data_IF_912856193022
#
_entry.id   IF_912856193022
#
_cell.length_a   1.000
_cell.length_b   1.000
_cell.length_c   1.000
_cell.angle_alpha   90.00
_cell.angle_beta   90.00
_cell.angle_gamma   90.00
#
_symmetry.space_group_name_H-M   'P 1'
#
loop_
_entity.id
_entity.type
_entity.pdbx_description
1 polymer ?
#
# COMPACT_ATOMS: atom_id res chain seq x y z
N UNK A 1 18.77 24.45 -35.86
CA UNK A 1 18.91 23.57 -34.57
C UNK A 1 20.54 23.20 -34.62
N UNK A 2 20.64 23.99 -33.60
CA UNK A 2 22.51 24.00 -33.21
C UNK A 2 22.50 22.39 -32.82
N UNK A 3 23.37 21.81 -33.62
CA UNK A 3 24.12 20.66 -32.96
C UNK A 3 24.96 20.55 -31.72
N UNK A 4 24.44 20.08 -30.83
CA UNK A 4 24.61 19.75 -29.31
C UNK A 4 26.14 19.22 -29.29
N UNK A 5 27.03 19.98 -30.09
CA UNK A 5 28.41 19.27 -30.34
C UNK A 5 29.35 20.00 -28.77
N UNK A 6 28.78 20.32 -28.13
CA UNK A 6 29.40 20.77 -26.58
C UNK A 6 28.78 19.87 -25.57
N UNK A 7 27.57 19.61 -25.36
CA UNK A 7 27.29 18.49 -23.85
C UNK A 7 27.76 17.74 -24.37
N UNK A 8 28.47 16.50 -22.97
CA UNK A 8 29.32 15.32 -22.93
C UNK A 8 27.70 14.73 -21.87
N UNK A 9 27.92 13.39 -21.92
CA UNK A 9 26.93 12.62 -21.19
C UNK A 9 27.87 11.62 -20.67
N UNK A 10 27.54 11.41 -19.12
CA UNK A 10 28.05 10.81 -18.42
C UNK A 10 26.93 9.27 -18.50
N UNK A 11 27.89 7.98 -19.22
CA UNK A 11 27.26 6.67 -19.02
C UNK A 11 26.69 5.98 -17.50
N UNK A 12 26.20 4.94 -17.42
CA UNK A 12 26.13 3.96 -16.06
C UNK A 12 27.18 3.35 -15.96
N UNK A 13 28.02 2.88 -17.33
CA UNK A 13 29.40 2.56 -16.89
C UNK A 13 30.37 3.40 -16.68
N UNK A 14 30.58 4.45 -16.57
CA UNK A 14 31.01 5.61 -16.02
C UNK A 14 31.79 6.34 -17.55
N UNK A 15 31.40 5.67 -18.48
CA UNK A 15 32.41 6.14 -20.03
C UNK A 15 31.79 7.65 -20.46
N UNK A 16 32.18 8.47 -20.71
CA UNK A 16 31.62 9.90 -21.13
C UNK A 16 31.80 10.24 -22.68
N UNK A 17 30.35 10.34 -23.45
CA UNK A 17 30.43 10.28 -24.52
C UNK A 17 29.56 11.67 -25.14
N UNK A 18 29.75 12.43 -25.95
CA UNK A 18 29.14 12.77 -26.91
C UNK A 18 27.72 13.10 -26.62
N UNK A 19 26.37 14.04 -25.99
CA UNK A 19 25.43 14.19 -26.20
C UNK A 19 24.80 13.90 -27.72
N UNK A 20 23.68 12.54 -27.65
CA UNK A 20 23.12 11.72 -28.67
C UNK A 20 21.63 12.36 -28.95
N UNK A 21 21.80 13.51 -29.65
CA UNK A 21 20.29 13.60 -29.54
C UNK A 21 19.23 13.25 -30.41
N UNK A 22 19.95 13.10 -31.28
CA UNK A 22 18.83 11.44 -32.20
C UNK A 22 18.20 10.40 -31.67
N UNK A 23 19.29 9.97 -30.74
CA UNK A 23 18.64 8.77 -29.52
C UNK A 23 17.07 9.34 -28.84
N UNK A 24 17.34 10.66 -28.01
CA UNK A 24 16.94 11.19 -27.01
C UNK A 24 15.29 11.53 -27.80
N UNK A 25 15.57 11.70 -29.40
CA UNK A 25 14.55 12.37 -30.26
C UNK A 25 13.73 10.65 -30.15
N UNK A 26 14.57 9.41 -30.90
CA UNK A 26 13.84 8.66 -31.40
C UNK A 26 13.37 7.95 -29.62
N UNK A 27 14.10 7.69 -28.91
CA UNK A 27 13.01 7.24 -27.76
C UNK A 27 11.57 7.89 -27.09
N UNK A 28 11.95 9.25 -27.81
CA UNK A 28 10.54 10.43 -27.21
C UNK A 28 9.76 10.09 -28.29
N UNK A 29 9.55 10.10 -29.55
CA UNK A 29 8.92 9.61 -30.81
C UNK A 29 8.51 8.00 -30.47
N UNK A 30 8.88 7.39 -30.25
CA UNK A 30 8.51 5.84 -29.87
C UNK A 30 7.28 6.03 -28.48
N UNK A 31 7.56 6.33 -27.58
CA UNK A 31 7.03 6.87 -26.49
C UNK A 31 5.45 7.88 -26.95
N UNK A 32 5.54 8.70 -27.57
CA UNK A 32 4.38 9.13 -28.85
C UNK A 32 3.58 8.02 -29.31
N UNK A 33 4.15 6.98 -29.87
CA UNK A 33 3.68 6.27 -31.22
C UNK A 33 2.18 5.52 -30.70
N UNK A 34 1.31 6.00 -31.39
CA UNK A 34 -0.14 5.90 -31.65
C UNK A 34 -0.84 5.79 -30.56
N UNK A 35 -0.70 7.34 -29.95
CA UNK A 35 -1.28 7.92 -28.75
C UNK A 35 -1.83 9.25 -29.28
N UNK A 36 -2.09 9.35 -30.52
CA UNK A 36 -3.02 10.45 -31.79
C UNK A 36 -2.37 11.71 -31.55
N UNK A 37 -3.12 13.04 -32.38
CA UNK A 37 -2.57 13.94 -32.13
C UNK A 37 -2.34 14.59 -31.05
N UNK A 38 -2.88 14.55 -29.96
CA UNK A 38 -2.73 15.18 -28.56
C UNK A 38 -1.80 15.20 -28.28
N UNK A 39 -0.11 14.10 -28.58
CA UNK A 39 0.34 14.29 -28.13
C UNK A 39 1.30 14.73 -28.81
N UNK A 40 3.08 15.24 -28.52
CA UNK A 40 4.52 15.88 -29.53
C UNK A 40 5.49 15.31 -28.84
N UNK A 41 6.28 14.51 -29.32
CA UNK A 41 7.66 14.59 -29.33
C UNK A 41 8.74 15.79 -28.73
N UNK A 42 8.28 16.62 -29.91
CA UNK A 42 8.96 17.60 -29.80
C UNK A 42 8.74 19.02 -28.36
N UNK A 43 7.58 19.20 -28.06
CA UNK A 43 7.02 19.37 -26.93
C UNK A 43 7.87 19.21 -25.86
N UNK A 44 7.62 17.65 -25.49
CA UNK A 44 8.76 17.04 -24.49
C UNK A 44 9.88 17.52 -24.42
N UNK A 45 10.53 17.41 -25.90
CA UNK A 45 11.70 17.52 -25.72
C UNK A 45 12.31 19.37 -25.97
N UNK A 46 11.62 19.82 -25.71
CA UNK A 46 11.39 21.25 -25.37
C UNK A 46 11.57 21.68 -24.17
N UNK A 47 10.63 20.96 -23.33
CA UNK A 47 10.49 21.03 -21.73
C UNK A 47 11.63 20.20 -21.74
N UNK A 48 12.20 19.43 -21.67
CA UNK A 48 13.48 18.92 -21.34
C UNK A 48 15.09 19.86 -21.44
N UNK A 49 15.00 20.61 -22.77
CA UNK A 49 16.07 20.84 -23.17
C UNK A 49 17.00 21.94 -22.52
N UNK A 50 16.04 22.74 -22.14
CA UNK A 50 16.77 23.67 -20.94
C UNK A 50 17.16 23.13 -19.48
N UNK A 51 17.23 21.78 -18.95
CA UNK A 51 17.98 21.11 -17.94
C UNK A 51 19.11 20.53 -18.42
N UNK A 52 19.24 19.88 -19.63
CA UNK A 52 20.46 19.46 -19.81
C UNK A 52 21.47 20.07 -19.78
N UNK A 53 22.98 20.19 -19.19
CA UNK A 53 23.85 20.56 -19.13
C UNK A 53 25.20 19.56 -19.31
N UNK A 54 26.66 20.37 -19.27
CA UNK A 54 27.56 19.16 -19.43
C UNK A 54 28.19 18.18 -18.41
N UNK A 55 27.91 16.92 -18.68
CA UNK A 55 28.32 16.21 -17.81
C UNK A 55 27.21 15.11 -16.77
N UNK A 56 26.37 15.67 -17.36
CA UNK A 56 24.83 14.96 -17.27
C UNK A 56 25.17 13.50 -17.42
N UNK A 57 24.62 13.06 -16.03
CA UNK A 57 24.25 11.54 -16.42
C UNK A 57 22.72 10.97 -17.33
N UNK A 58 23.23 9.66 -18.07
CA UNK A 58 22.41 9.01 -19.04
C UNK A 58 20.84 8.80 -18.42
N UNK A 59 20.75 8.72 -16.95
CA UNK A 59 19.94 8.44 -16.01
C UNK A 59 19.24 9.92 -15.63
N UNK A 60 20.20 10.71 -15.65
CA UNK A 60 19.43 12.45 -15.34
C UNK A 60 18.09 12.60 -16.26
N UNK A 61 18.82 12.51 -17.56
CA UNK A 61 18.39 12.56 -18.87
C UNK A 61 17.12 11.99 -19.26
N UNK A 62 16.83 10.98 -18.63
CA UNK A 62 15.71 9.89 -18.50
C UNK A 62 14.68 10.75 -17.49
N UNK A 63 15.16 11.01 -16.48
CA UNK A 63 13.99 11.25 -15.24
C UNK A 63 13.42 13.14 -15.66
N UNK A 64 14.46 13.82 -16.28
CA UNK A 64 14.35 15.00 -17.00
C UNK A 64 12.83 14.66 -18.23
N UNK A 65 13.04 13.58 -19.43
CA UNK A 65 12.38 13.60 -19.92
C UNK A 65 10.80 13.02 -19.23
N UNK A 66 11.04 12.11 -18.75
CA UNK A 66 9.81 11.54 -17.89
C UNK A 66 8.97 12.43 -17.25
N UNK A 67 9.64 13.67 -16.38
CA UNK A 67 8.94 14.53 -15.78
C UNK A 67 8.68 15.71 -16.64
N UNK A 68 9.48 15.90 -17.98
CA UNK A 68 8.58 17.02 -19.03
C UNK A 68 7.30 16.21 -19.61
N UNK A 69 7.50 14.80 -19.80
CA UNK A 69 6.57 14.82 -20.17
C UNK A 69 5.05 14.54 -19.08
N UNK A 70 5.29 14.42 -18.00
CA UNK A 70 4.70 14.45 -16.81
C UNK A 70 3.94 15.89 -16.67
N UNK A 71 4.75 16.57 -16.89
CA UNK A 71 4.17 18.16 -16.67
C UNK A 71 3.32 18.48 -17.61
N UNK A 72 3.14 18.24 -19.18
CA UNK A 72 1.94 18.17 -19.84
C UNK A 72 0.99 17.72 -19.73
N UNK A 73 0.78 16.57 -18.90
CA UNK A 73 -0.20 16.22 -18.48
C UNK A 73 -1.28 17.59 -18.00
N UNK A 74 -2.60 17.31 -18.83
CA UNK A 74 -3.90 18.65 -18.57
C UNK A 74 -5.22 17.82 -18.87
N UNK A 75 -5.76 18.46 -18.97
CA UNK A 75 -7.47 18.18 -18.88
C UNK A 75 -8.00 17.81 -20.86
N UNK A 76 -7.25 18.42 -21.60
CA UNK A 76 -6.79 18.44 -22.97
C UNK A 76 -6.07 17.64 -23.52
N UNK A 77 -5.06 17.38 -22.59
CA UNK A 77 -3.79 16.75 -23.18
C UNK A 77 -3.36 15.24 -21.99
N UNK A 78 -4.78 14.63 -21.57
CA UNK A 78 -4.55 13.55 -21.03
C UNK A 78 -3.14 12.66 -21.86
N UNK A 79 -3.14 12.53 -22.67
CA UNK A 79 -2.80 11.44 -23.10
C UNK A 79 -0.76 11.25 -23.11
N UNK A 80 -0.59 11.96 -22.33
CA UNK A 80 0.78 12.58 -21.90
C UNK A 80 1.14 11.85 -20.56
N UNK A 81 0.35 11.69 -20.18
CA UNK A 81 0.29 10.26 -18.97
C UNK A 81 0.45 9.17 -19.55
N UNK A 82 0.48 7.94 -20.87
CA UNK A 82 0.74 7.28 -21.55
C UNK A 82 2.49 7.29 -21.75
N UNK A 83 2.54 8.58 -22.18
CA UNK A 83 3.89 8.82 -22.90
C UNK A 83 5.00 8.96 -21.41
N UNK A 84 4.49 9.71 -20.43
CA UNK A 84 5.92 9.25 -19.28
C UNK A 84 5.97 8.45 -18.70
N UNK A 85 4.71 7.33 -18.87
CA UNK A 85 4.82 5.77 -18.07
C UNK A 85 5.50 4.94 -19.33
N UNK A 86 5.49 5.64 -21.02
CA UNK A 86 6.32 4.08 -21.35
C UNK A 86 8.08 5.22 -21.22
N UNK A 87 7.92 6.56 -21.38
CA UNK A 87 9.35 6.62 -21.07
C UNK A 87 10.24 5.68 -19.35
N UNK A 88 9.36 5.93 -18.99
CA UNK A 88 9.67 5.68 -17.29
C UNK A 88 9.84 3.67 -17.28
N UNK A 89 9.08 3.16 -18.34
CA UNK A 89 9.06 1.59 -18.34
C UNK A 89 10.69 1.24 -19.28
N UNK A 90 10.39 2.38 -20.43
CA UNK A 90 12.12 2.51 -20.82
C UNK A 90 13.00 2.59 -19.69
N UNK A 91 12.97 3.22 -18.90
CA UNK A 91 14.11 3.24 -17.47
C UNK A 91 14.47 1.82 -16.93
N UNK A 92 12.99 1.59 -16.59
CA UNK A 92 12.75 0.47 -15.90
C UNK A 92 13.28 -0.68 -16.44
N UNK A 93 13.10 -1.26 -17.88
CA UNK A 93 13.85 -2.33 -18.70
C UNK A 93 14.85 -2.17 -18.83
N UNK A 94 15.79 -0.84 -19.02
CA UNK A 94 16.67 -1.19 -19.24
C UNK A 94 17.74 -1.10 -18.29
N UNK A 95 17.00 -0.82 -16.71
CA UNK A 95 17.98 -1.07 -15.21
C UNK A 95 17.85 -2.42 -15.30
N UNK A 96 16.72 -3.47 -15.54
CA UNK A 96 16.56 -4.66 -14.98
C UNK A 96 17.30 -5.77 -16.33
N UNK A 97 17.06 -5.18 -17.31
CA UNK A 97 17.44 -6.48 -18.78
C UNK A 97 18.85 -5.74 -19.06
N UNK A 98 19.55 -4.35 -18.84
CA UNK A 98 20.32 -3.66 -19.75
C UNK A 98 20.15 -3.21 -21.25
N UNK A 99 21.30 -2.96 -21.81
CA UNK A 99 20.75 -2.18 -23.43
C UNK A 99 20.45 -3.89 -24.06
N UNK A 100 20.83 -4.81 -23.78
CA UNK A 100 21.06 -5.81 -24.78
C UNK A 100 19.08 -6.08 -25.23
N UNK A 101 18.36 -5.74 -24.14
CA UNK A 101 16.71 -6.19 -24.47
C UNK A 101 16.28 -5.56 -25.76
N UNK A 102 17.03 -4.46 -26.09
CA UNK A 102 16.78 -3.62 -27.60
C UNK A 102 16.91 -4.36 -28.97
N UNK A 103 17.80 -5.20 -28.21
CA UNK A 103 18.21 -6.21 -30.08
C UNK A 103 18.11 -8.01 -29.34
N UNK A 104 17.76 -8.18 -28.38
CA UNK A 104 17.51 -9.51 -28.10
C UNK A 104 16.50 -9.90 -27.27
N UNK A 105 15.66 -9.21 -27.58
CA UNK A 105 14.35 -8.66 -26.59
C UNK A 105 14.41 -9.35 -24.71
N UNK A 106 13.45 -9.72 -24.57
CA UNK A 106 13.65 -9.73 -22.97
C UNK A 106 14.07 -11.46 -22.77
N UNK A 107 15.07 -11.74 -21.60
CA UNK A 107 15.02 -13.09 -21.27
C UNK A 107 14.01 -13.72 -20.67
N UNK A 108 14.58 -15.50 -21.13
CA UNK A 108 13.01 -16.28 -20.89
C UNK A 108 13.23 -16.02 -19.07
N UNK A 109 11.76 -16.02 -18.90
CA UNK A 109 11.19 -16.28 -17.40
C UNK A 109 12.32 -16.93 -16.38
N UNK A 110 12.64 -18.57 -16.41
CA UNK A 110 13.73 -18.74 -15.87
C UNK A 110 14.96 -18.61 -15.53
N UNK A 111 15.38 -18.13 -16.77
CA UNK A 111 16.91 -17.18 -16.48
C UNK A 111 16.82 -15.92 -15.76
N UNK A 112 15.40 -15.28 -15.93
CA UNK A 112 15.20 -14.13 -14.98
C UNK A 112 15.29 -14.45 -13.35
N UNK A 113 14.51 -15.28 -13.23
CA UNK A 113 14.28 -16.10 -11.58
C UNK A 113 15.24 -16.44 -11.04
N UNK A 114 16.35 -16.80 -12.09
CA UNK A 114 17.65 -17.75 -11.65
C UNK A 114 18.70 -16.71 -11.23
N UNK A 115 18.90 -15.44 -11.97
CA UNK A 115 19.57 -14.51 -11.34
C UNK A 115 18.82 -13.74 -10.84
N UNK A 116 17.42 -13.34 -10.14
CA UNK A 116 16.89 -12.87 -9.37
C UNK A 116 17.32 -14.14 -7.51
N UNK A 117 17.20 -15.19 -7.93
CA UNK A 117 17.13 -15.97 -6.96
C UNK A 117 19.22 -15.82 -6.46
N UNK A 118 19.83 -15.82 -7.17
CA UNK A 118 21.66 -15.22 -6.96
C UNK A 118 21.30 -14.25 -6.44
N UNK A 119 20.98 -13.48 -6.61
CA UNK A 119 20.90 -11.95 -5.65
C UNK A 119 20.27 -11.93 -4.16
N UNK A 120 19.54 -13.35 -4.12
CA UNK A 120 18.68 -13.51 -2.86
C UNK A 120 17.45 -12.31 -3.07
N UNK A 121 16.71 -12.02 -3.69
CA UNK A 121 15.27 -11.37 -3.87
C UNK A 121 14.40 -12.09 -4.28
N UNK A 122 14.60 -13.01 -5.17
CA UNK A 122 13.52 -14.12 -5.05
C UNK A 122 13.51 -15.00 -3.89
N UNK A 123 12.71 -16.06 -3.44
CA UNK A 123 12.56 -17.50 -2.97
C UNK A 123 13.03 -18.58 -3.86
N UNK A 124 14.06 -18.88 -3.69
CA UNK A 124 14.77 -20.18 -5.13
C UNK A 124 13.90 -21.09 -5.15
N UNK A 125 13.09 -21.83 -3.72
CA UNK A 125 12.45 -22.72 -3.89
C UNK A 125 11.52 -22.99 -4.62
N UNK A 126 11.21 -21.96 -5.42
CA UNK A 126 10.20 -21.62 -6.56
C UNK A 126 10.85 -22.63 -8.18
N UNK A 127 11.43 -22.49 -8.34
CA UNK A 127 12.58 -22.85 -9.15
C UNK A 127 11.77 -24.64 -9.70
N UNK A 128 12.30 -25.01 -8.34
CA UNK A 128 12.13 -26.77 -8.47
C UNK A 128 10.46 -27.14 -8.03
N UNK A 129 9.77 -26.12 -8.44
CA UNK A 129 8.22 -26.57 -8.11
C UNK A 129 7.67 -26.69 -9.51
N UNK A 130 8.43 -26.23 -11.00
CA UNK A 130 7.82 -26.55 -12.19
C UNK A 130 8.67 -27.18 -12.44
N UNK A 131 8.38 -28.02 -14.04
CA UNK A 131 9.23 -29.08 -14.86
C UNK A 131 9.58 -27.39 -16.03
N UNK A 132 11.00 -27.65 -16.55
CA UNK A 132 11.46 -27.46 -17.61
C UNK A 132 10.18 -26.76 -18.98
N UNK A 133 9.56 -27.88 -19.05
CA UNK A 133 8.29 -27.53 -20.05
C UNK A 133 7.06 -26.94 -19.29
N UNK A 134 7.10 -26.95 -18.30
CA UNK A 134 6.42 -26.05 -17.91
C UNK A 134 6.45 -24.47 -17.82
N UNK A 135 7.97 -24.09 -17.25
CA UNK A 135 8.51 -22.89 -17.52
C UNK A 135 8.15 -22.45 -19.05
N UNK A 136 8.68 -22.97 -19.91
CA UNK A 136 8.74 -22.87 -21.15
C UNK A 136 7.47 -22.50 -21.60
N UNK A 137 6.16 -22.98 -21.33
CA UNK A 137 5.26 -23.20 -21.38
C UNK A 137 4.52 -21.19 -20.43
N UNK A 138 5.41 -21.06 -19.62
CA UNK A 138 4.42 -20.10 -18.90
C UNK A 138 5.66 -18.60 -19.30
N UNK A 139 6.83 -18.83 -19.66
CA UNK A 139 7.59 -18.28 -20.43
C UNK A 139 6.79 -17.35 -21.57
N UNK A 140 5.93 -18.24 -22.93
CA UNK A 140 5.40 -17.93 -23.43
C UNK A 140 3.70 -17.21 -23.57
N UNK A 141 3.17 -17.59 -22.08
CA UNK A 141 2.16 -16.14 -21.87
C UNK A 141 2.30 -15.12 -21.60
N UNK A 142 4.03 -14.72 -21.07
CA UNK A 142 4.39 -13.32 -20.84
C UNK A 142 4.01 -12.14 -22.01
N UNK A 143 3.42 -11.91 -21.79
CA UNK A 143 3.24 -10.47 -22.50
C UNK A 143 3.72 -9.28 -22.35
N UNK A 144 4.86 -8.85 -22.62
CA UNK A 144 5.21 -7.41 -22.31
C UNK A 144 4.46 -6.29 -22.52
N UNK A 145 3.88 -6.69 -23.57
CA UNK A 145 3.45 -5.27 -24.29
C UNK A 145 1.87 -4.82 -23.32
N UNK A 146 1.50 -5.51 -22.35
CA UNK A 146 0.64 -4.96 -21.44
C UNK A 146 1.37 -4.40 -20.67
N UNK A 147 2.75 -4.00 -20.19
CA UNK A 147 3.08 -2.76 -19.77
C UNK A 147 2.75 -1.37 -20.25
N UNK A 148 2.23 -0.96 -21.35
CA UNK A 148 1.90 0.15 -22.35
C UNK A 148 0.17 0.04 -21.85
N UNK A 149 -0.47 -0.95 -20.86
CA UNK A 149 -1.35 -0.29 -20.39
C UNK A 149 -1.74 0.57 -19.03
N UNK A 150 -0.61 0.89 -18.64
CA UNK A 150 0.15 1.55 -17.31
C UNK A 150 -0.26 3.02 -18.07
N UNK A 151 -0.74 3.87 -16.90
CA UNK A 151 -0.84 5.57 -16.84
C UNK A 151 0.71 5.78 -15.70
N UNK A 152 1.26 6.65 -16.18
CA UNK A 152 2.16 7.15 -15.37
C UNK A 152 1.95 7.19 -13.58
N UNK A 153 1.07 7.74 -12.99
CA UNK A 153 0.91 7.32 -11.57
C UNK A 153 0.77 5.77 -11.55
N UNK A 154 0.32 5.25 -12.30
CA UNK A 154 0.25 3.83 -11.53
C UNK A 154 1.37 3.10 -11.97
N UNK A 155 2.18 3.06 -13.27
CA UNK A 155 3.48 2.51 -12.91
C UNK A 155 4.43 3.04 -12.11
N UNK A 156 4.60 4.30 -11.73
CA UNK A 156 5.65 4.93 -10.61
C UNK A 156 4.62 4.65 -9.52
N UNK A 157 3.34 4.23 -9.08
CA UNK A 157 3.10 2.80 -7.90
C UNK A 157 3.85 1.94 -7.56
N UNK A 158 3.70 1.06 -9.03
CA UNK A 158 4.47 -0.20 -9.37
C UNK A 158 5.78 -0.22 -9.08
N UNK A 159 6.41 0.79 -9.37
CA UNK A 159 8.03 0.89 -9.69
C UNK A 159 8.63 0.98 -8.35
N UNK A 160 8.05 2.13 -7.65
CA UNK A 160 8.30 3.01 -6.37
C UNK A 160 8.21 1.73 -5.45
N UNK A 161 6.91 0.84 -5.28
CA UNK A 161 6.48 0.27 -3.77
C UNK A 161 6.17 -1.39 -4.30
N UNK A 162 6.36 -1.97 -5.67
CA UNK A 162 5.70 -3.29 -5.75
C UNK A 162 6.94 -3.89 -6.37
N UNK A 163 7.63 -3.71 -7.32
CA UNK A 163 8.97 -4.30 -8.02
C UNK A 163 9.58 -4.65 -6.79
N UNK A 164 10.37 -5.54 -6.73
CA UNK A 164 11.53 -6.09 -5.85
C UNK A 164 12.75 -5.40 -6.58
N UNK A 165 13.37 -4.45 -5.39
CA UNK A 165 14.20 -3.55 -5.53
C UNK A 165 15.02 -3.67 -3.94
N UNK A 166 16.50 -3.36 -4.35
CA UNK A 166 17.21 -2.27 -3.27
C UNK A 166 16.83 -1.54 -2.92
N UNK A 167 16.30 -0.81 -1.93
CA UNK A 167 15.74 -0.13 -1.29
C UNK A 167 17.17 1.03 -0.96
N UNK A 168 18.14 0.71 -0.63
CA UNK A 168 19.43 1.75 -0.51
C UNK A 168 19.85 2.32 -1.63
N UNK A 169 19.81 1.19 -3.03
CA UNK A 169 20.58 1.90 -4.07
C UNK A 169 19.50 2.49 -5.13
N UNK A 170 18.33 1.89 -4.84
CA UNK A 170 16.87 1.97 -5.88
C UNK A 170 17.07 1.19 -6.95
N UNK A 171 18.18 0.27 -6.87
CA UNK A 171 18.20 -0.56 -7.65
C UNK A 171 16.94 -1.75 -7.74
N UNK A 172 16.26 -1.41 -9.19
CA UNK A 172 15.18 -2.68 -9.42
C UNK A 172 15.59 -3.98 -10.06
N UNK A 173 15.07 -5.06 -9.76
CA UNK A 173 15.60 -6.14 -10.42
C UNK A 173 14.37 -6.91 -11.34
N UNK A 174 13.24 -6.39 -11.52
CA UNK A 174 12.56 -7.11 -12.49
C UNK A 174 10.95 -5.85 -13.16
N UNK A 175 10.67 -6.47 -14.06
CA UNK A 175 9.88 -5.78 -14.89
C UNK A 175 8.29 -6.04 -14.32
N UNK A 176 7.22 -4.53 -14.66
CA UNK A 176 5.89 -5.67 -14.27
C UNK A 176 5.54 -6.88 -14.61
N UNK A 177 5.76 -7.28 -15.55
CA UNK A 177 5.30 -8.38 -16.38
C UNK A 177 6.02 -9.45 -15.67
N UNK A 178 7.28 -9.65 -14.99
CA UNK A 178 7.79 -10.54 -14.57
C UNK A 178 7.20 -10.47 -13.43
N UNK A 179 6.99 -9.61 -12.49
CA UNK A 179 6.70 -9.25 -11.04
C UNK A 179 4.75 -9.97 -11.15
N UNK A 180 4.24 -9.57 -12.10
CA UNK A 180 3.09 -10.39 -12.04
C UNK A 180 2.96 -11.92 -12.68
N UNK A 181 3.73 -12.57 -13.44
CA UNK A 181 3.62 -13.72 -13.58
C UNK A 181 4.22 -14.65 -12.55
N UNK A 182 5.18 -14.16 -11.13
CA UNK A 182 6.03 -14.67 -10.02
C UNK A 182 5.17 -14.62 -9.46
N UNK A 183 3.97 -13.68 -9.11
CA UNK A 183 3.23 -13.51 -8.23
C UNK A 183 2.11 -15.06 -8.61
N UNK A 184 1.41 -15.29 -9.81
CA UNK A 184 0.64 -16.37 -10.11
C UNK A 184 1.41 -17.58 -10.31
N UNK A 185 2.60 -17.57 -10.15
CA UNK A 185 3.53 -18.66 -10.46
C UNK A 185 3.40 -19.00 -9.19
N UNK A 186 3.52 -18.69 -7.98
CA UNK A 186 3.94 -18.63 -6.42
C UNK A 186 2.93 -19.16 -5.75
N UNK A 187 1.66 -18.34 -6.07
CA UNK A 187 0.29 -18.62 -5.39
C UNK A 187 -0.06 -19.89 -6.01
N UNK A 188 0.12 -20.43 -7.23
CA UNK A 188 -0.68 -22.28 -6.89
C UNK A 188 1.03 -23.02 -7.56
N UNK A 189 1.72 -22.96 -7.23
CA UNK A 189 2.99 -23.73 -6.91
C UNK A 189 2.19 -24.93 -6.15
N UNK A 190 1.79 -25.15 -5.09
CA UNK A 190 1.28 -26.31 -4.57
C UNK A 190 0.30 -26.83 -5.09
N UNK A 191 -0.40 -26.34 -6.57
CA UNK A 191 -1.75 -26.81 -6.96
C UNK A 191 -1.05 -28.30 -7.71
N UNK A 192 -1.88 -29.25 -7.67
CA UNK A 192 -1.23 -30.67 -8.26
C UNK A 192 -2.24 -31.05 -9.56
N UNK A 193 -3.45 -30.52 -9.23
CA UNK A 193 -4.48 -30.49 -10.58
C UNK A 193 -4.33 -28.85 -11.22
N UNK A 194 -4.09 -28.76 -12.68
CA UNK A 194 -4.86 -27.79 -13.09
C UNK A 194 -3.99 -26.35 -12.80
N UNK A 195 -2.58 -26.59 -12.26
CA UNK A 195 -2.03 -25.30 -11.74
C UNK A 195 -2.33 -23.86 -12.58
N UNK A 196 -1.31 -24.98 -13.80
CA UNK A 196 -1.02 -23.78 -14.86
C UNK A 196 -1.99 -23.61 -15.75
N UNK A 197 -3.29 -23.62 -15.53
CA UNK A 197 -4.49 -23.19 -15.86
C UNK A 197 -4.94 -21.86 -15.26
N UNK A 198 -4.74 -22.09 -13.76
CA UNK A 198 -4.95 -20.89 -12.73
C UNK A 198 -3.67 -19.94 -13.18
N UNK A 199 -2.11 -20.48 -13.41
CA UNK A 199 -1.28 -19.86 -13.10
C UNK A 199 -1.78 -18.34 -14.34
N UNK A 200 -2.44 -19.23 -15.76
CA UNK A 200 -2.29 -18.25 -16.76
C UNK A 200 -3.60 -17.27 -16.29
N UNK A 201 -4.71 -17.81 -15.92
CA UNK A 201 -5.82 -16.97 -15.72
C UNK A 201 -5.56 -15.97 -15.00
N UNK A 202 -4.53 -16.33 -13.33
CA UNK A 202 -4.83 -15.45 -12.87
C UNK A 202 -3.32 -13.97 -12.58
N UNK A 203 -2.59 -14.67 -13.94
CA UNK A 203 -1.93 -13.74 -14.45
C UNK A 203 -2.68 -13.13 -15.70
N UNK A 204 -3.25 -13.56 -16.69
CA UNK A 204 -4.12 -12.31 -17.24
C UNK A 204 -5.16 -11.70 -16.65
N UNK A 205 -5.59 -11.52 -15.48
CA UNK A 205 -6.44 -11.14 -14.87
C UNK A 205 -5.89 -10.10 -14.29
N UNK A 206 -4.71 -10.19 -13.46
CA UNK A 206 -3.69 -9.10 -12.69
C UNK A 206 -3.07 -8.73 -13.92
N UNK A 207 -2.28 -8.92 -14.93
CA UNK A 207 -1.59 -8.11 -15.77
C UNK A 207 -2.12 -6.91 -17.10
N UNK A 208 -3.56 -7.27 -17.04
CA UNK A 208 -4.63 -6.85 -17.76
C UNK A 208 -5.39 -6.11 -16.72
N UNK A 209 -5.28 -5.62 -15.64
CA UNK A 209 -5.71 -4.62 -14.65
C UNK A 209 -7.08 -4.76 -14.40
N UNK A 210 -7.73 -6.01 -14.46
CA UNK A 210 -9.00 -6.63 -14.37
C UNK A 210 -9.15 -6.89 -12.78
N UNK A 211 -8.45 -7.30 -12.36
CA UNK A 211 -8.38 -7.23 -10.38
C UNK A 211 -7.56 -6.74 -9.98
N UNK A 212 -7.61 -5.91 -8.69
CA UNK A 212 -6.41 -5.43 -7.91
C UNK A 212 -6.62 -6.02 -6.87
N UNK A 213 -4.29 -6.36 -6.19
CA UNK A 213 -4.38 -7.77 -5.29
C UNK A 213 -3.57 -6.67 -4.35
N UNK A 214 -3.69 -7.43 -3.22
CA UNK A 214 -3.00 -6.75 -2.21
C UNK A 214 -1.59 -6.37 -1.91
N UNK A 215 -1.59 -5.39 -1.28
CA UNK A 215 0.27 -4.75 -1.00
C UNK A 215 1.47 -6.13 -0.41
N UNK A 216 0.90 -7.12 0.32
CA UNK A 216 1.67 -7.79 0.63
C UNK A 216 2.22 -8.76 -0.29
N UNK A 217 0.71 -9.11 -0.90
CA UNK A 217 0.87 -10.19 -2.16
C UNK A 217 1.91 -9.95 -3.30
N UNK A 218 1.38 -8.22 -3.68
CA UNK A 218 2.49 -7.43 -4.84
C UNK A 218 3.68 -7.52 -4.34
N UNK A 219 3.86 -6.77 -3.09
CA UNK A 219 5.54 -7.03 -2.70
C UNK A 219 6.30 -7.85 -2.30
N UNK A 220 5.54 -9.12 -1.76
CA UNK A 220 6.72 -10.31 -1.17
C UNK A 220 6.05 -11.60 -1.19
N UNK A 221 5.01 -12.18 -2.11
CA UNK A 221 4.86 -13.31 -2.01
C UNK A 221 5.84 -14.28 -2.90
N UNK A 222 6.70 -13.64 -3.93
CA UNK A 222 8.34 -13.80 -4.56
C UNK A 222 8.88 -14.36 -4.00
N UNK A 223 9.30 -13.42 -2.72
CA UNK A 223 10.27 -13.12 -2.13
C UNK A 223 10.32 -13.96 -0.73
N UNK A 224 11.47 -14.00 -0.12
CA UNK A 224 11.20 -14.84 1.37
C UNK A 224 10.38 -14.21 2.43
N UNK A 225 10.01 -13.13 2.24
CA UNK A 225 8.85 -12.84 3.09
C UNK A 225 7.81 -13.72 2.82
N UNK A 226 7.19 -13.64 4.61
CA UNK A 226 6.23 -14.74 4.83
C UNK A 226 4.75 -14.20 5.38
N UNK A 227 4.64 -12.52 5.70
CA UNK A 227 4.00 -12.60 5.89
C UNK A 227 2.98 -11.33 4.97
N UNK A 228 1.38 -12.19 4.34
CA UNK A 228 1.08 -11.68 3.20
C UNK A 228 -0.37 -10.75 3.75
N UNK A 229 -0.67 -10.90 5.07
CA UNK A 229 -2.01 -10.23 5.10
C UNK A 229 -1.70 -8.45 5.48
N UNK A 230 -2.57 -7.94 4.72
CA UNK A 230 -2.60 -6.43 4.32
C UNK A 230 -3.01 -5.61 5.79
N UNK A 231 -4.40 -6.51 6.50
CA UNK A 231 -5.19 -6.00 7.56
C UNK A 231 -5.15 -6.90 8.21
N UNK A 232 -4.96 -6.23 9.43
CA UNK A 232 -5.11 -7.37 10.86
C UNK A 232 -6.29 -6.39 11.88
N UNK A 233 -6.85 -7.45 12.63
CA UNK A 233 -7.64 -6.35 13.43
C UNK A 233 -6.69 -7.08 15.18
N UNK A 234 -6.92 -6.42 15.79
CA UNK A 234 -6.81 -6.41 17.18
C UNK A 234 -7.86 -6.04 18.40
N UNK A 235 -8.27 -7.15 18.52
CA UNK A 235 -9.50 -7.14 20.11
C UNK A 235 -8.76 -6.78 21.43
N UNK A 236 -8.57 -5.68 22.04
CA UNK A 236 -8.20 -5.17 23.09
C UNK A 236 -9.42 -5.41 24.13
N UNK A 237 -9.21 -6.34 25.58
CA UNK A 237 -10.04 -6.35 25.98
C UNK A 237 -9.62 -5.58 27.48
N UNK A 238 -10.88 -5.60 28.88
CA UNK A 238 -10.47 -4.71 29.86
C UNK A 238 -9.26 -5.14 30.85
N UNK A 239 -8.21 -5.34 30.26
CA UNK A 239 -7.27 -5.87 31.07
C UNK A 239 -5.99 -5.05 30.92
N UNK A 240 -5.01 -4.79 32.19
CA UNK A 240 -3.64 -4.45 31.48
C UNK A 240 -2.78 -5.65 30.49
N UNK A 241 -2.71 -6.71 30.72
CA UNK A 241 -2.41 -7.83 30.11
C UNK A 241 -2.82 -7.47 28.63
N UNK A 242 -3.94 -7.55 28.52
CA UNK A 242 -4.60 -7.56 26.97
C UNK A 242 -3.95 -6.02 26.09
N UNK A 243 -4.26 -4.91 27.04
CA UNK A 243 -3.84 -3.53 26.25
C UNK A 243 -2.64 -3.59 26.09
N UNK A 244 -1.45 -4.13 26.86
CA UNK A 244 0.02 -4.37 26.50
C UNK A 244 0.30 -5.25 25.34
N UNK A 245 -0.34 -6.45 25.16
CA UNK A 245 -0.57 -7.78 24.91
C UNK A 245 -0.47 -7.06 23.38
N UNK A 246 -1.95 -6.45 23.18
CA UNK A 246 -2.61 -6.02 22.07
C UNK A 246 -1.24 -4.64 20.94
N UNK A 247 -0.63 -3.87 22.26
CA UNK A 247 0.19 -3.09 21.81
C UNK A 247 1.19 -3.72 21.00
N UNK A 248 2.04 -4.67 21.84
CA UNK A 248 2.95 -5.56 21.17
C UNK A 248 2.51 -6.10 19.82
N UNK A 249 1.55 -6.98 19.61
CA UNK A 249 0.87 -7.17 18.35
C UNK A 249 0.63 -6.52 17.50
N UNK A 250 0.14 -5.00 17.84
CA UNK A 250 0.32 -3.40 17.21
C UNK A 250 1.70 -3.31 16.01
N UNK A 251 2.65 -3.08 17.10
CA UNK A 251 3.79 -2.97 17.11
C UNK A 251 4.53 -4.32 15.63
N UNK A 252 4.36 -5.29 16.15
CA UNK A 252 4.70 -6.55 15.05
C UNK A 252 3.87 -6.70 14.00
N UNK A 253 2.93 -6.26 13.30
CA UNK A 253 1.88 -6.11 12.44
C UNK A 253 2.66 -4.93 11.78
N UNK A 254 2.44 -3.85 12.20
CA UNK A 254 2.69 -3.06 11.29
C UNK A 254 3.80 -2.66 11.35
N UNK A 255 5.42 -3.76 11.92
CA UNK A 255 6.74 -3.20 11.18
C UNK A 255 6.69 -4.44 9.94
N UNK A 256 5.25 -5.41 9.92
CA UNK A 256 5.43 -6.49 8.72
C UNK A 256 4.21 -5.58 7.47
N UNK A 257 4.45 -4.49 7.57
CA UNK A 257 3.61 -4.03 6.64
C UNK A 257 2.00 -3.94 6.79
N UNK A 258 1.50 -4.55 7.30
CA UNK A 258 0.02 -4.80 7.86
C UNK A 258 -0.46 -3.02 8.51
N UNK A 259 -2.14 -3.02 7.50
CA UNK A 259 -2.64 -1.55 8.46
C UNK A 259 -3.63 -2.41 9.94
N UNK A 260 -3.79 -1.68 10.78
CA UNK A 260 -4.46 -2.56 11.98
C UNK A 260 -5.88 -1.65 12.11
N UNK A 261 -6.67 -2.72 12.20
CA UNK A 261 -8.19 -2.15 13.36
C UNK A 261 -7.65 -2.91 14.54
N UNK A 262 -8.45 -1.81 15.67
CA UNK A 262 -8.05 -1.54 16.68
C UNK A 262 -9.40 -1.99 17.97
N UNK A 263 -10.11 -2.70 17.93
CA UNK A 263 -11.02 -2.73 18.66
C UNK A 263 -10.78 -2.62 20.42
N UNK A 264 -10.54 -1.10 20.85
CA UNK A 264 -10.84 -0.82 22.04
C UNK A 264 -12.41 -0.59 22.90
N UNK A 265 -13.09 -0.97 22.34
CA UNK A 265 -14.80 -0.58 22.86
C UNK A 265 -14.84 -1.49 24.26
N UNK A 266 -14.45 -2.45 24.49
CA UNK A 266 -14.49 -2.98 25.76
C UNK A 266 -14.01 -2.44 26.82
N UNK A 267 -12.78 -1.74 26.53
CA UNK A 267 -11.73 -0.97 27.74
C UNK A 267 -12.66 0.15 28.72
N UNK A 268 -12.78 -0.19 29.99
CA UNK A 268 -13.57 0.72 30.48
C UNK A 268 -13.51 2.31 30.75
N UNK A 269 -14.42 2.91 31.07
CA UNK A 269 -14.24 4.36 30.67
C UNK A 269 -13.65 5.05 32.00
N UNK A 270 -13.23 6.31 31.89
CA UNK A 270 -13.08 7.13 33.04
C UNK A 270 -13.72 6.90 34.29
N UNK A 271 -13.07 6.75 35.69
CA UNK A 271 -13.66 7.21 36.55
C UNK A 271 -13.95 5.61 37.22
N UNK A 272 -14.07 4.55 36.17
CA UNK A 272 -14.34 3.40 36.25
C UNK A 272 -13.84 2.32 37.54
N UNK A 273 -14.61 1.87 38.34
CA UNK A 273 -13.33 1.44 39.33
C UNK A 273 -11.91 0.36 39.31
N UNK A 274 -11.26 0.24 40.27
CA UNK A 274 -10.14 -0.75 39.64
C UNK A 274 -10.06 -1.82 41.39
N UNK A 275 -9.96 -2.58 41.62
CA UNK A 275 -9.23 -3.26 42.61
C UNK A 275 -9.91 -2.77 43.34
N UNK A 276 -11.42 -3.06 43.43
CA UNK A 276 -12.28 -2.73 44.42
C UNK A 276 -13.06 -1.19 44.80
N UNK A 277 -12.28 -0.43 43.91
CA UNK A 277 -12.40 0.99 44.38
C UNK A 277 -11.14 1.59 45.09
N UNK A 278 -10.16 1.02 44.69
CA UNK A 278 -9.22 1.60 45.41
C UNK A 278 -8.57 2.76 44.61
N UNK A 279 -8.67 2.24 42.75
CA UNK A 279 -7.94 3.22 42.24
C UNK A 279 -8.98 3.36 40.72
N UNK A 280 -8.98 4.83 40.75
CA UNK A 280 -10.39 5.07 39.49
C UNK A 280 -9.61 4.90 37.95
N UNK A 281 -9.49 4.50 36.83
CA UNK A 281 -9.16 4.37 35.56
C UNK A 281 -9.44 5.69 35.48
N UNK A 282 -8.11 5.98 34.36
CA UNK A 282 -7.72 7.41 33.80
C UNK A 282 -8.59 7.47 32.64
N UNK A 283 -9.39 6.16 32.29
CA UNK A 283 -10.12 6.61 30.49
C UNK A 283 -9.60 5.86 29.81
N UNK A 284 -9.93 5.96 28.27
CA UNK A 284 -9.39 5.11 27.01
C UNK A 284 -8.30 6.26 26.22
N UNK A 285 -8.14 7.41 26.46
CA UNK A 285 -7.21 8.40 25.64
C UNK A 285 -5.65 8.37 26.31
N UNK A 286 -5.47 8.05 27.35
CA UNK A 286 -4.26 7.12 27.50
C UNK A 286 -3.63 6.15 27.06
N UNK A 287 -4.11 5.30 26.66
CA UNK A 287 -4.05 3.63 25.72
C UNK A 287 -3.74 4.41 24.67
N UNK A 288 -4.67 4.90 23.79
CA UNK A 288 -4.52 5.25 22.26
C UNK A 288 -3.74 6.42 22.34
N UNK A 289 -3.49 6.86 22.98
CA UNK A 289 -2.24 7.37 23.28
C UNK A 289 -0.33 6.66 22.42
N UNK A 290 -0.61 5.41 23.40
CA UNK A 290 0.25 4.19 23.15
C UNK A 290 0.31 4.16 21.88
N UNK A 291 -1.09 3.24 21.63
CA UNK A 291 -1.08 2.68 20.25
C UNK A 291 -0.94 3.51 19.51
N UNK A 292 -1.06 5.17 19.22
CA UNK A 292 -0.31 6.08 18.31
C UNK A 292 0.78 6.05 18.62
N UNK A 293 1.89 6.29 19.44
CA UNK A 293 3.27 5.67 19.19
C UNK A 293 3.72 4.64 18.65
N UNK A 294 2.82 3.61 19.40
CA UNK A 294 3.40 2.11 18.83
C UNK A 294 3.20 2.52 17.38
N UNK A 295 1.90 2.49 16.56
CA UNK A 295 1.89 2.38 15.46
C UNK A 295 2.62 3.75 14.49
N UNK A 296 3.39 4.78 14.99
CA UNK A 296 4.09 5.52 14.14
C UNK A 296 5.63 5.49 14.43
N UNK A 297 5.95 4.70 15.49
CA UNK A 297 7.58 4.25 15.60
C UNK A 297 7.93 3.40 14.61
N UNK A 298 6.83 2.08 14.12
CA UNK A 298 7.03 0.88 13.86
C UNK A 298 6.72 1.06 11.90
N UNK A 299 7.98 1.93 11.79
CA UNK A 299 7.37 2.26 10.14
C UNK A 299 7.59 1.15 9.13
N UNK A 300 6.82 0.33 8.12
CA UNK A 300 6.72 0.03 7.25
C UNK A 300 7.84 -0.23 6.30
N UNK A 301 9.62 -0.04 6.98
CA UNK A 301 10.39 -0.22 5.80
C UNK A 301 10.71 1.30 5.22
N UNK A 302 10.78 2.82 6.11
CA UNK A 302 10.59 3.37 5.59
C UNK A 302 9.72 4.49 4.72
N UNK A 303 8.94 3.30 3.81
CA UNK A 303 8.70 3.93 2.40
C UNK A 303 6.45 4.31 2.82
N UNK A 304 6.24 3.38 3.52
CA UNK A 304 5.14 3.44 4.06
C UNK A 304 4.72 3.81 5.58
N UNK A 305 4.04 5.17 6.37
CA UNK A 305 3.62 5.13 8.03
C UNK A 305 2.72 4.07 8.24
N UNK A 306 2.94 3.52 9.84
CA UNK A 306 1.74 2.68 9.90
C UNK A 306 0.83 3.67 10.20
N UNK A 307 -0.83 3.11 9.93
CA UNK A 307 -2.35 3.25 9.93
C UNK A 307 -2.74 2.57 10.72
N UNK A 308 -3.34 3.05 11.65
CA UNK A 308 -4.75 1.96 12.45
C UNK A 308 -5.91 2.89 12.51
N UNK A 309 -6.53 2.42 12.27
CA UNK A 309 -8.37 3.04 12.57
C UNK A 309 -8.64 2.24 14.35
N UNK A 310 -9.49 2.85 15.04
CA UNK A 310 -9.83 2.57 16.85
C UNK A 310 -11.01 2.19 16.08
N UNK A 311 -11.83 1.22 16.75
CA UNK A 311 -13.35 1.04 16.78
C UNK A 311 -13.92 1.15 18.21
N UNK A 312 -14.77 2.39 18.32
CA UNK A 312 -15.35 2.05 19.73
C UNK A 312 -17.33 2.07 19.66
N UNK A 313 -17.72 1.74 20.03
CA UNK A 313 -19.56 1.48 20.22
C UNK A 313 -20.32 2.92 20.47
N UNK A 314 -20.61 3.40 20.00
CA UNK A 314 -21.54 4.40 20.58
C UNK A 314 -22.01 4.71 21.74
N UNK A 315 -22.48 4.06 22.45
CA UNK A 315 -23.43 3.80 23.96
C UNK A 315 -21.84 3.97 24.74
N UNK A 316 -20.25 4.00 24.26
CA UNK A 316 -19.19 4.24 25.13
C UNK A 316 -19.55 5.57 25.82
N UNK A 317 -18.75 5.60 27.10
CA UNK A 317 -19.03 6.52 28.02
C UNK A 317 -18.29 8.22 27.72
N UNK A 318 -16.97 7.12 27.14
CA UNK A 318 -16.00 8.64 26.89
C UNK A 318 -16.56 9.17 25.06
N UNK A 319 -17.17 8.38 24.51
CA UNK A 319 -17.71 8.45 22.89
C UNK A 319 -17.35 9.75 22.66
N UNK A 320 -18.32 10.86 23.04
CA UNK A 320 -18.17 12.82 22.69
C UNK A 320 -16.72 13.10 23.03
N UNK A 321 -16.00 12.93 23.66
CA UNK A 321 -14.02 12.53 23.96
C UNK A 321 -13.07 12.49 22.47
N UNK A 322 -14.14 10.74 22.53
CA UNK A 322 -13.16 10.07 20.89
C UNK A 322 -13.78 10.77 19.83
N UNK A 323 -14.58 11.24 19.77
CA UNK A 323 -14.95 11.90 18.04
C UNK A 323 -14.43 13.00 18.00
N UNK A 324 -14.09 13.80 18.99
CA UNK A 324 -13.17 14.79 18.38
C UNK A 324 -11.83 15.00 18.73
N UNK A 325 -10.91 13.62 19.16
CA UNK A 325 -9.77 13.33 19.30
C UNK A 325 -8.94 13.88 18.00
N UNK A 326 -9.53 14.09 16.48
CA UNK A 326 -8.98 14.37 15.96
C UNK A 326 -8.93 16.12 15.67
N UNK A 327 -9.91 16.47 16.18
CA UNK A 327 -9.80 18.20 16.31
C UNK A 327 -8.78 19.06 16.91
N UNK A 328 -8.49 19.98 15.98
CA UNK A 328 -7.45 20.83 15.64
C UNK A 328 -7.29 22.09 16.96
N UNK A 329 -8.59 22.15 17.84
CA UNK A 329 -8.92 22.72 18.82
C UNK A 329 -8.51 22.08 20.28
N UNK A 330 -8.18 22.54 21.06
CA UNK A 330 -7.90 21.48 22.82
C UNK A 330 -5.93 21.99 22.71
N UNK A 331 -5.78 21.28 23.82
CA UNK A 331 -4.49 20.78 24.17
C UNK A 331 -3.98 19.45 23.76
N UNK A 332 -2.44 19.81 23.12
CA UNK A 332 -1.87 18.41 22.59
C UNK A 332 -2.64 16.77 23.28
N UNK A 333 -2.18 16.90 24.73
CA UNK A 333 -2.58 16.00 25.91
C UNK A 333 -4.09 15.57 25.64
N UNK A 334 -4.87 16.08 25.12
CA UNK A 334 -6.59 15.82 24.95
C UNK A 334 -6.83 15.30 23.30
N UNK A 335 -5.81 14.92 22.76
CA UNK A 335 -5.68 14.58 21.36
C UNK A 335 -4.90 13.42 20.65
N UNK A 336 -5.76 12.94 19.61
CA UNK A 336 -4.87 11.54 19.16
C UNK A 336 -5.27 11.63 17.90
N UNK A 337 -4.23 12.42 17.14
CA UNK A 337 -4.28 12.88 15.25
C UNK A 337 -4.35 11.76 14.44
N UNK A 338 -3.34 11.09 14.94
CA UNK A 338 -2.61 10.01 13.84
C UNK A 338 -3.49 8.56 13.68
N UNK A 339 -4.09 8.28 14.76
CA UNK A 339 -5.30 7.04 14.60
C UNK A 339 -6.62 7.89 13.58
N UNK A 340 -7.18 7.02 13.11
CA UNK A 340 -8.57 6.95 12.66
C UNK A 340 -9.71 6.42 13.31
N UNK A 341 -10.85 6.46 13.39
CA UNK A 341 -11.65 6.42 14.38
C UNK A 341 -13.18 6.12 13.70
N UNK A 342 -13.49 4.45 13.99
CA UNK A 342 -15.06 4.15 13.49
C UNK A 342 -15.97 4.29 14.63
N UNK A 343 -16.70 4.56 14.79
CA UNK A 343 -18.02 4.26 15.87
C UNK A 343 -19.08 3.13 15.24
N UNK A 344 -19.30 1.99 16.05
CA UNK A 344 -20.34 0.99 15.76
C UNK A 344 -21.74 1.51 16.12
N UNK A 345 -22.85 1.53 15.04
CA UNK A 345 -23.61 1.97 15.54
C UNK A 345 -25.14 0.94 15.48
N UNK A 346 -26.23 0.62 16.52
CA UNK A 346 -26.72 -0.02 16.67
C UNK A 346 -28.40 0.40 15.41
N UNK A 347 -29.29 -0.48 15.57
CA UNK A 347 -30.41 -0.12 14.96
C UNK A 347 -31.01 0.95 15.95
N UNK A 348 -31.11 0.67 17.29
CA UNK A 348 -31.78 0.82 18.03
C UNK A 348 -31.75 2.44 18.06
N UNK A 349 -29.72 3.01 17.75
CA UNK A 349 -29.50 4.00 17.63
C UNK A 349 -30.46 4.92 17.04
N UNK A 350 -30.21 4.35 15.50
CA UNK A 350 -30.82 5.04 14.34
C UNK A 350 -32.56 5.36 14.88
N UNK A 351 -32.78 4.40 15.29
CA UNK A 351 -34.58 4.46 15.68
C UNK A 351 -34.52 5.67 16.49
N UNK A 352 -33.71 6.22 17.55
CA UNK A 352 -33.52 7.14 18.84
C UNK A 352 -33.56 8.11 17.90
N UNK A 353 -32.74 8.47 17.34
CA UNK A 353 -31.73 9.37 16.37
C UNK A 353 -33.23 9.65 15.69
N UNK A 354 -34.04 9.10 14.94
CA UNK A 354 -35.00 9.15 14.27
C UNK A 354 -35.69 9.99 14.84
N UNK A 355 -36.28 9.55 16.22
CA UNK A 355 -37.52 10.09 17.36
C UNK A 355 -37.05 11.31 18.10
N UNK A 356 -35.56 11.92 17.74
CA UNK A 356 -34.67 12.97 18.54
C UNK A 356 -35.03 13.22 19.97
N UNK A 357 -34.82 11.34 20.46
CA UNK A 357 -34.75 10.60 21.29
C UNK A 357 -33.11 10.56 22.45
N UNK A 358 -33.04 10.12 23.44
CA UNK A 358 -31.78 10.34 24.09
C UNK A 358 -31.26 9.12 24.19
N UNK A 359 -30.22 8.51 24.34
CA UNK A 359 -29.45 7.53 24.56
C UNK A 359 -28.55 7.72 25.63
N UNK A 360 -28.27 6.56 26.19
CA UNK A 360 -27.57 6.22 27.54
C UNK A 360 -25.77 5.72 27.14
N UNK A 361 -24.65 6.45 27.68
CA UNK A 361 -23.41 6.39 27.86
C UNK A 361 -23.02 5.56 28.70
N UNK A 362 -22.57 4.26 28.41
CA UNK A 362 -21.75 3.04 29.98
C UNK A 362 -20.59 3.02 29.51
N UNK A 363 -19.97 3.09 30.96
CA UNK A 363 -18.39 2.01 30.72
C UNK A 363 -18.97 0.85 30.73
N UNK A 364 -18.15 -0.03 29.55
CA UNK A 364 -18.13 -1.10 29.85
C UNK A 364 -18.29 -2.16 30.51
N UNK A 365 -17.36 -2.06 31.22
CA UNK A 365 -17.08 -2.69 32.66
C UNK A 365 -18.43 -2.89 33.60
N UNK A 366 -19.32 -1.82 33.46
CA UNK A 366 -20.76 -1.47 34.02
C UNK A 366 -21.81 -2.70 33.59
N UNK A 367 -21.88 -2.87 32.44
CA UNK A 367 -22.77 -3.98 31.38
C UNK A 367 -22.21 -4.55 30.56
N UNK A 368 -22.37 -5.86 31.71
CA UNK A 368 -21.25 -6.96 31.17
C UNK A 368 -22.30 -7.26 30.00
N UNK A 369 -21.30 -7.94 29.07
CA UNK A 369 -22.31 -8.57 27.73
C UNK A 369 -22.49 -7.48 26.70
N UNK A 370 -22.97 -6.56 27.00
CA UNK A 370 -23.52 -5.61 25.82
C UNK A 370 -23.07 -5.77 24.98
N UNK A 371 -21.40 -5.37 24.84
CA UNK A 371 -20.40 -4.90 23.61
C UNK A 371 -20.11 -6.60 23.33
N UNK A 372 -20.40 -7.68 23.74
CA UNK A 372 -20.57 -9.00 22.84
C UNK A 372 -22.08 -9.49 22.34
N UNK A 373 -23.09 -8.60 23.09
CA UNK A 373 -24.34 -9.23 22.15
C UNK A 373 -24.37 -7.86 20.86
N UNK A 374 -24.15 -6.84 20.32
CA UNK A 374 -23.83 -6.07 19.16
C UNK A 374 -23.94 -7.00 17.87
N UNK A 375 -24.93 -6.59 17.57
CA UNK A 375 -25.31 -6.92 16.07
C UNK A 375 -26.20 -8.25 16.81
N UNK A 376 -26.56 -8.63 17.79
CA UNK A 376 -27.58 -9.63 17.70
C UNK A 376 -29.10 -9.17 17.77
N UNK A 377 -29.73 -9.98 18.04
CA UNK A 377 -31.07 -9.40 18.68
C UNK A 377 -31.77 -9.26 19.92
N UNK A 378 -30.76 -9.78 20.85
CA UNK A 378 -30.51 -9.52 21.94
C UNK A 378 -30.26 -7.90 22.66
N UNK A 379 -29.31 -7.63 21.60
CA UNK A 379 -28.99 -5.90 22.26
C UNK A 379 -29.56 -5.09 22.30
N UNK A 380 -30.61 -4.89 22.15
CA UNK A 380 -31.14 -3.85 22.03
C UNK A 380 -32.14 -3.93 23.30
N UNK A 381 -32.34 -5.64 23.70
CA UNK A 381 -33.13 -5.76 25.33
C UNK A 381 -32.23 -5.46 26.05
N UNK A 382 -31.06 -5.99 25.84
CA UNK A 382 -30.04 -5.93 27.18
C UNK A 382 -29.68 -4.36 27.40
N UNK A 383 -29.71 -3.36 26.30
CA UNK A 383 -29.09 -2.15 26.72
C UNK A 383 -30.17 -1.32 27.34
N UNK A 384 -31.54 -1.97 27.05
CA UNK A 384 -32.87 -1.00 27.50
C UNK A 384 -32.94 -1.79 28.62
N UNK A 385 -32.72 -2.51 29.07
CA UNK A 385 -32.46 -3.29 30.72
C UNK A 385 -31.76 -2.88 31.24
N UNK A 386 -30.18 -2.52 30.78
CA UNK A 386 -29.00 -1.71 31.81
C UNK A 386 -29.55 0.05 31.77
N UNK A 387 -30.11 0.56 30.97
CA UNK A 387 -30.99 1.87 30.80
C UNK A 387 -31.63 2.03 31.82
N UNK A 388 -32.67 1.03 32.57
CA UNK A 388 -33.52 1.62 33.40
C UNK A 388 -33.12 0.82 34.60
N UNK A 389 -32.08 0.39 35.23
CA UNK A 389 -31.05 -0.52 36.08
C UNK A 389 -30.31 1.18 36.71
N UNK A 390 -31.08 1.46 37.57
CA UNK A 390 -31.04 2.54 38.42
C UNK A 390 -29.53 2.95 39.35
N UNK A 391 -28.82 1.40 39.36
CA UNK A 391 -27.89 1.17 40.03
C UNK A 391 -26.50 0.88 38.82
N UNK A 392 -26.79 1.09 38.06
CA UNK A 392 -25.66 1.42 36.96
C UNK A 392 -25.71 3.22 36.49
N UNK A 393 -24.21 3.08 36.91
CA UNK A 393 -23.47 4.53 36.25
C UNK A 393 -23.90 5.03 34.69
N UNK A 394 -24.38 5.91 34.43
CA UNK A 394 -24.13 6.50 33.11
C UNK A 394 -24.54 7.75 32.76
N UNK A 395 -24.37 8.13 31.65
CA UNK A 395 -24.81 9.71 30.70
C UNK A 395 -25.54 9.32 30.06
N UNK A 396 -26.66 10.86 29.97
CA UNK A 396 -27.50 10.60 29.12
C UNK A 396 -27.27 11.80 27.76
N UNK A 397 -27.13 11.77 26.48
CA UNK A 397 -27.44 12.34 25.23
C UNK A 397 -28.02 12.40 24.55
#
# INVERSE_FOLDING_TARGET
MSNGNGIKVRKRDGTVEPLNLDKVHKMVEEACEGLGSGVSASQVEMNSGLQFHDGIETKDIQEILIRSASDLIDLDHYNYQFVAARLLLYAVRKQVLGSKWLTDGHPHVLEHISECVGYGVYDGGIIDKYTDEEWDKIDSWIDHDRDYLFTYAGLRQVTDKYLVQDRSSGEVYETPQYMYMMIAVTLFQEYTENRLDYVKRYYDAISKHRINIPTPIMAGVRTPLRQFASCVLVDVDDTIDSIFSSDMAIGYYVAQRAGIGINAGRIRGINSKIRGGEVQHTGVIPFLKKFEATVRCCTQNGIRGGSATVHFPIWHQEIEDIIVLKNNKGTQDNRVRKLDYSIQLSALFYQRFIEAGEISLFSPHDVPGLYDAFGTEYFDDLYVRYENDKNIPRKTI
#
